data_IF_799827130511
#
_entry.id   IF_799827130511
#
_cell.length_a   1.000
_cell.length_b   1.000
_cell.length_c   1.000
_cell.angle_alpha   90.00
_cell.angle_beta   90.00
_cell.angle_gamma   90.00
#
_symmetry.space_group_name_H-M   'P 1'
#
loop_
_entity.id
_entity.type
_entity.pdbx_description
1 polymer ?
#
# COMPACT_ATOMS: atom_id res chain seq x y z
N UNK A 1 -9.80 -10.03 -28.08
CA UNK A 1 -9.08 -8.62 -27.66
C UNK A 1 -9.27 -8.62 -26.42
N UNK A 2 -10.68 -8.88 -26.02
CA UNK A 2 -11.18 -8.67 -24.67
C UNK A 2 -10.92 -9.19 -23.45
N UNK A 3 -10.47 -10.68 -23.59
CA UNK A 3 -9.96 -11.41 -22.71
C UNK A 3 -7.95 -11.36 -22.30
N UNK A 4 -7.62 -10.85 -23.53
CA UNK A 4 -6.30 -10.59 -23.38
C UNK A 4 -5.65 -8.94 -22.41
N UNK A 5 -6.87 -8.32 -22.93
CA UNK A 5 -6.98 -6.87 -22.35
C UNK A 5 -7.14 -7.73 -20.45
N UNK A 6 -7.97 -8.31 -20.00
CA UNK A 6 -8.29 -8.97 -18.46
C UNK A 6 -6.86 -9.13 -18.32
N UNK A 7 -6.28 -10.61 -18.87
CA UNK A 7 -5.16 -11.11 -18.41
C UNK A 7 -4.38 -10.39 -18.08
N UNK A 8 -4.00 -8.94 -19.12
CA UNK A 8 -2.70 -8.26 -18.86
C UNK A 8 -3.30 -7.20 -18.22
N UNK A 9 -4.18 -6.44 -17.57
CA UNK A 9 -4.44 -5.78 -16.21
C UNK A 9 -4.15 -6.55 -15.60
N UNK A 10 -4.76 -7.85 -14.75
CA UNK A 10 -4.92 -8.87 -13.86
C UNK A 10 -3.44 -9.40 -13.61
N UNK A 11 -2.65 -9.25 -14.52
CA UNK A 11 -0.95 -9.67 -14.35
C UNK A 11 -0.30 -7.95 -13.41
N UNK A 12 -0.87 -7.06 -14.32
CA UNK A 12 -0.16 -5.95 -14.08
C UNK A 12 -0.79 -5.94 -12.33
N UNK A 13 -1.59 -6.08 -12.20
CA UNK A 13 -2.32 -5.46 -10.97
C UNK A 13 -2.07 -6.46 -9.69
N UNK A 14 -1.42 -7.46 -9.98
CA UNK A 14 -1.14 -8.64 -8.95
C UNK A 14 0.27 -8.17 -9.00
N UNK A 15 1.10 -8.07 -10.06
CA UNK A 15 2.82 -7.50 -9.59
C UNK A 15 2.60 -6.21 -9.10
N UNK A 16 1.89 -5.44 -9.28
CA UNK A 16 1.95 -4.07 -8.47
C UNK A 16 1.51 -4.55 -7.54
N UNK A 17 0.55 -5.16 -6.37
CA UNK A 17 0.04 -5.67 -5.17
C UNK A 17 1.68 -6.52 -4.60
N UNK A 18 2.18 -7.32 -5.07
CA UNK A 18 3.46 -7.76 -4.70
C UNK A 18 4.35 -6.99 -4.77
N UNK A 19 5.04 -6.00 -5.15
CA UNK A 19 5.85 -4.92 -5.21
C UNK A 19 5.45 -4.30 -3.83
N UNK A 20 4.22 -3.61 -3.79
CA UNK A 20 3.52 -2.54 -2.43
C UNK A 20 3.25 -3.41 -1.44
N UNK A 21 2.33 -4.46 -1.08
CA UNK A 21 2.46 -5.12 -0.21
C UNK A 21 3.46 -5.48 0.22
N UNK A 22 4.33 -6.47 -0.63
CA UNK A 22 5.80 -7.13 -0.16
C UNK A 22 6.94 -6.87 0.23
N UNK A 23 6.64 -5.17 -0.35
CA UNK A 23 7.37 -3.74 0.15
C UNK A 23 7.24 -3.68 1.62
N UNK A 24 6.01 -3.09 2.23
CA UNK A 24 5.74 -2.89 3.38
C UNK A 24 6.51 -4.03 4.15
N UNK A 25 5.76 -5.26 3.63
CA UNK A 25 6.12 -6.51 4.38
C UNK A 25 7.76 -6.27 4.97
N UNK A 26 8.57 -6.64 3.73
CA UNK A 26 9.99 -6.45 4.05
C UNK A 26 10.68 -5.20 4.84
N UNK A 27 10.17 -4.61 4.54
CA UNK A 27 10.62 -2.93 5.55
C UNK A 27 10.12 -3.16 6.93
N UNK A 28 9.00 -3.94 6.95
CA UNK A 28 8.69 -3.98 8.62
C UNK A 28 9.26 -4.96 9.51
N UNK A 29 9.03 -5.99 8.40
CA UNK A 29 9.74 -7.48 9.49
C UNK A 29 11.68 -7.92 8.76
N UNK A 30 12.22 -7.55 7.51
CA UNK A 30 13.02 -7.41 7.16
C UNK A 30 13.98 -6.03 7.93
N UNK A 31 13.87 -4.79 7.06
CA UNK A 31 14.64 -3.63 6.71
C UNK A 31 14.99 -3.32 8.42
N UNK A 32 13.89 -3.11 8.68
CA UNK A 32 13.43 -2.42 10.77
C UNK A 32 14.49 -3.23 11.32
N UNK A 33 14.11 -4.46 11.58
CA UNK A 33 14.93 -5.12 12.63
C UNK A 33 16.41 -4.89 11.78
N UNK A 34 16.72 -5.09 11.15
CA UNK A 34 18.05 -5.13 10.69
C UNK A 34 18.69 -4.15 10.85
N UNK A 35 17.71 -2.96 10.70
CA UNK A 35 18.73 -1.73 10.76
C UNK A 35 18.28 -1.10 12.64
N UNK A 36 18.03 -1.72 13.72
CA UNK A 36 18.19 -1.67 14.74
C UNK A 36 19.41 -1.92 15.00
N UNK A 37 19.46 -3.35 14.69
CA UNK A 37 20.68 -3.86 14.78
C UNK A 37 22.32 -3.18 14.37
N UNK A 38 22.05 -2.49 13.44
CA UNK A 38 23.56 -1.60 13.13
C UNK A 38 23.24 -0.30 14.15
N UNK A 39 24.18 -0.15 14.77
CA UNK A 39 24.26 1.15 16.18
C UNK A 39 24.69 2.05 15.04
N UNK A 40 24.10 3.15 15.59
CA UNK A 40 24.05 4.64 15.13
C UNK A 40 23.95 4.82 13.70
N UNK A 41 23.36 3.85 12.74
CA UNK A 41 22.79 3.70 11.23
C UNK A 41 21.51 4.07 11.18
N UNK A 42 20.64 3.60 11.96
CA UNK A 42 19.42 2.96 12.01
C UNK A 42 18.59 4.11 10.83
N UNK A 43 18.46 5.47 10.99
CA UNK A 43 17.97 6.56 10.16
C UNK A 43 18.70 6.88 8.99
N UNK A 44 19.60 6.11 8.67
CA UNK A 44 20.73 6.20 7.37
C UNK A 44 20.30 5.19 6.58
N UNK A 45 20.44 4.03 6.88
CA UNK A 45 19.59 3.01 6.25
C UNK A 45 18.28 3.40 5.70
N UNK A 46 17.34 3.46 6.98
CA UNK A 46 15.95 3.57 6.49
C UNK A 46 15.03 5.04 5.68
N UNK A 47 16.37 5.47 5.58
CA UNK A 47 15.79 6.71 4.87
C UNK A 47 16.57 6.36 3.27
N UNK A 48 18.16 5.53 3.00
CA UNK A 48 17.78 5.07 2.06
C UNK A 48 17.11 4.18 1.47
N UNK A 49 16.47 3.20 2.09
CA UNK A 49 15.75 2.51 1.54
C UNK A 49 14.49 3.09 1.45
N UNK A 50 13.89 4.11 2.32
CA UNK A 50 12.97 5.02 1.78
C UNK A 50 12.96 5.91 0.46
N UNK A 51 13.90 6.13 0.50
CA UNK A 51 14.33 7.21 -1.03
C UNK A 51 14.08 6.03 -2.35
N UNK A 52 14.62 4.69 -2.46
CA UNK A 52 14.21 3.73 -3.74
C UNK A 52 13.15 3.19 -3.55
N UNK A 53 12.26 2.92 -2.22
CA UNK A 53 10.81 2.49 -2.14
C UNK A 53 9.81 3.12 -2.77
N UNK A 54 10.39 4.23 -1.99
CA UNK A 54 8.69 5.06 -2.17
C UNK A 54 8.11 5.29 -3.56
N UNK A 55 9.84 5.67 -4.58
CA UNK A 55 8.85 6.00 -5.96
C UNK A 55 8.09 4.48 -6.97
N UNK A 56 8.26 3.34 -6.06
CA UNK A 56 8.59 1.94 -6.65
C UNK A 56 7.03 1.99 -6.07
N UNK A 57 6.92 2.27 -5.02
CA UNK A 57 5.13 2.04 -4.31
C UNK A 57 4.15 2.78 -4.75
N UNK A 58 4.62 4.48 -5.24
CA UNK A 58 3.87 5.23 -6.07
C UNK A 58 3.35 4.93 -7.21
N UNK A 59 4.59 4.42 -8.00
CA UNK A 59 4.18 3.33 -9.43
C UNK A 59 3.44 2.18 -9.69
N UNK A 60 3.63 1.62 -8.77
CA UNK A 60 2.83 0.36 -7.89
C UNK A 60 1.24 0.56 -7.97
N UNK A 61 1.27 1.26 -6.76
CA UNK A 61 -0.18 2.37 -6.43
C UNK A 61 -1.32 2.40 -8.01
N UNK A 62 -0.18 3.18 -8.68
CA UNK A 62 -0.53 3.95 -9.78
C UNK A 62 -1.39 3.07 -11.20
N UNK A 63 -0.66 1.82 -11.34
CA UNK A 63 -0.61 0.75 -12.23
C UNK A 63 -1.92 -0.11 -11.22
N UNK A 64 -2.00 -0.22 -9.91
CA UNK A 64 -3.61 -0.84 -9.35
C UNK A 64 -4.16 -0.46 -9.48
N UNK A 65 -4.49 0.91 -9.52
CA UNK A 65 -5.75 1.82 -9.92
C UNK A 65 -5.89 1.89 -11.52
N UNK A 66 -4.84 1.87 -12.32
CA UNK A 66 -5.33 1.61 -13.86
C UNK A 66 -5.50 0.32 -14.08
N UNK A 67 -4.88 -0.75 -13.58
CA UNK A 67 -5.48 -2.12 -13.68
C UNK A 67 -6.73 -2.43 -12.95
N UNK A 68 -7.15 -1.77 -11.92
CA UNK A 68 -8.24 -2.09 -11.29
C UNK A 68 -9.66 -2.01 -12.27
N UNK A 69 -9.19 -0.58 -12.52
CA UNK A 69 -10.28 0.49 -13.25
C UNK A 69 -10.65 -0.83 -14.49
N UNK A 70 -9.55 -0.80 -15.37
CA UNK A 70 -9.69 -1.44 -16.43
C UNK A 70 -10.26 -2.94 -16.15
N UNK A 71 -10.01 -3.66 -15.09
CA UNK A 71 -10.88 -4.90 -14.94
C UNK A 71 -12.54 -4.90 -15.13
N UNK A 72 -12.41 -3.88 -13.54
CA UNK A 72 -13.85 -3.35 -13.62
C UNK A 72 -14.91 -3.16 -14.98
N UNK A 73 -14.18 -2.12 -15.83
CA UNK A 73 -14.55 -1.76 -17.15
C UNK A 73 -15.07 -2.54 -18.16
N UNK A 74 -14.05 -3.77 -17.99
CA UNK A 74 -14.01 -4.68 -18.79
C UNK A 74 -14.84 -6.04 -18.67
N UNK A 75 -14.70 -6.47 -17.28
CA UNK A 75 -15.96 -7.66 -16.36
C UNK A 75 -17.11 -7.18 -17.10
N UNK A 76 -17.96 -8.19 -17.19
CA UNK A 76 -19.50 -8.58 -17.45
C UNK A 76 -20.12 -7.67 -15.99
N UNK A 77 -19.61 -7.53 -15.03
CA UNK A 77 -20.25 -7.83 -13.51
C UNK A 77 -20.08 -6.19 -13.58
N UNK A 78 -19.90 -4.84 -14.39
CA UNK A 78 -20.22 -3.42 -13.91
C UNK A 78 -21.13 -3.67 -13.06
N UNK A 79 -22.55 -4.44 -14.20
CA UNK A 79 -23.76 -3.93 -13.28
C UNK A 79 -24.08 -4.30 -12.12
N UNK A 80 -23.49 -5.04 -11.69
CA UNK A 80 -23.13 -5.79 -10.24
C UNK A 80 -22.30 -5.45 -9.19
N UNK A 81 -21.77 -4.22 -9.34
CA UNK A 81 -20.55 -3.71 -8.72
C UNK A 81 -21.70 -2.72 -8.35
N UNK A 82 -22.40 -2.18 -9.08
CA UNK A 82 -23.28 -0.94 -8.51
C UNK A 82 -24.23 -1.27 -8.31
N UNK A 83 -24.68 -2.32 -8.30
CA UNK A 83 -26.37 -2.62 -7.54
C UNK A 83 -26.00 -3.17 -6.31
N UNK A 84 -24.79 -3.57 -5.45
CA UNK A 84 -24.99 -4.05 -4.13
C UNK A 84 -25.60 -5.23 -3.67
N UNK A 85 -25.85 -6.32 -4.53
CA UNK A 85 -27.58 -6.93 -4.06
C UNK A 85 -26.63 -8.20 -3.76
N UNK A 86 -25.10 -8.65 -4.10
CA UNK A 86 -24.54 -9.67 -4.20
C UNK A 86 -23.54 -9.76 -2.84
N UNK A 87 -23.33 -10.84 -2.25
CA UNK A 87 -22.08 -10.68 -1.18
C UNK A 87 -21.01 -10.47 -1.93
N UNK A 88 -20.35 -10.56 -3.47
CA UNK A 88 -19.42 -10.29 -4.36
C UNK A 88 -19.07 -8.77 -4.38
N UNK A 89 -20.59 -8.10 -4.56
CA UNK A 89 -20.14 -7.08 -4.93
C UNK A 89 -20.14 -5.85 -3.82
N UNK A 90 -20.81 -6.47 -2.19
CA UNK A 90 -19.80 -6.04 -1.28
C UNK A 90 -18.72 -6.13 -0.68
N UNK A 91 -18.27 -6.90 -0.90
CA UNK A 91 -16.64 -7.51 -0.57
C UNK A 91 -16.26 -6.69 -1.54
N UNK A 92 -16.33 -7.05 -2.68
CA UNK A 92 -15.15 -5.84 -3.47
C UNK A 92 -15.52 -4.05 -3.56
N UNK A 93 -16.62 -3.32 -2.77
CA UNK A 93 -16.32 -2.62 -2.50
C UNK A 93 -15.79 -2.28 -1.02
N UNK A 94 -15.98 -3.10 -0.05
CA UNK A 94 -14.82 -2.94 1.14
C UNK A 94 -13.86 -2.70 0.64
N UNK A 95 -13.47 -4.04 -0.12
CA UNK A 95 -11.83 -4.25 -0.93
C UNK A 95 -11.19 -2.77 -1.29
N UNK A 96 -12.05 -2.21 -1.81
CA UNK A 96 -11.97 -1.02 -2.73
C UNK A 96 -11.82 0.36 -1.54
N UNK A 97 -12.78 0.30 -0.43
CA UNK A 97 -12.57 1.33 0.52
C UNK A 97 -11.54 0.98 1.40
N UNK A 98 -11.22 -0.26 1.40
CA UNK A 98 -9.47 -0.28 2.46
C UNK A 98 -8.33 -0.17 1.42
N UNK A 99 -8.55 -0.20 0.12
CA UNK A 99 -7.30 -0.22 -0.64
C UNK A 99 -7.39 1.59 -0.63
N UNK A 100 -8.55 2.43 -1.12
CA UNK A 100 -7.97 3.55 -0.89
C UNK A 100 -7.61 4.56 0.73
N UNK A 101 -7.90 3.78 1.83
CA UNK A 101 -7.44 3.89 3.16
C UNK A 101 -6.01 4.23 2.68
N UNK A 102 -5.62 2.88 2.50
CA UNK A 102 -4.19 2.15 2.62
C UNK A 102 -3.64 3.19 1.99
N UNK A 103 -3.97 3.99 0.46
CA UNK A 103 -3.37 4.95 -0.41
C UNK A 103 -3.16 6.07 0.07
N UNK A 104 -4.20 6.44 0.95
CA UNK A 104 -4.42 7.88 1.55
C UNK A 104 -3.11 8.06 2.92
N UNK A 105 -2.95 6.73 3.63
CA UNK A 105 -1.80 6.69 4.95
C UNK A 105 -0.64 6.93 3.88
N UNK A 106 -0.43 6.09 2.37
CA UNK A 106 0.83 6.53 1.99
C UNK A 106 1.42 7.53 1.80
N UNK A 107 0.13 8.15 0.91
CA UNK A 107 0.79 9.45 0.75
C UNK A 107 0.85 10.84 1.77
N UNK A 108 -0.11 10.37 2.65
CA UNK A 108 0.22 11.41 4.13
C UNK A 108 1.63 11.18 4.74
N UNK A 109 1.85 9.93 4.11
CA UNK A 109 3.08 9.48 4.81
C UNK A 109 4.52 10.42 4.31
N UNK A 110 3.88 9.98 2.90
CA UNK A 110 5.30 10.62 1.98
C UNK A 110 5.02 11.96 1.87
N UNK A 111 4.32 13.03 1.53
CA UNK A 111 4.41 13.59 1.06
C UNK A 111 3.96 15.04 2.27
N UNK A 112 3.58 14.59 3.38
CA UNK A 112 3.60 15.05 4.91
C UNK A 112 4.69 14.87 5.79
N UNK A 113 4.75 13.67 6.16
CA UNK A 113 4.97 13.35 7.07
C UNK A 113 6.78 12.98 7.38
N UNK A 114 7.15 12.48 6.14
CA UNK A 114 8.39 12.15 6.21
C UNK A 114 9.19 13.90 5.43
N UNK A 115 8.93 14.73 5.15
CA UNK A 115 9.44 15.95 5.25
C UNK A 115 9.54 16.73 6.14
N UNK A 116 8.64 16.46 6.91
CA UNK A 116 8.24 17.32 7.87
C UNK A 116 9.41 16.43 9.20
N UNK A 117 9.55 15.15 8.84
CA UNK A 117 10.50 14.39 9.56
C UNK A 117 12.06 15.53 9.66
N UNK A 118 12.12 15.37 8.16
CA UNK A 118 13.06 15.58 7.52
C UNK A 118 13.69 17.13 7.95
N UNK A 119 12.92 18.01 8.19
CA UNK A 119 12.74 19.38 7.97
C UNK A 119 13.56 19.31 9.70
N UNK A 120 12.52 19.06 10.32
CA UNK A 120 12.61 19.12 12.10
C UNK A 120 14.33 18.91 12.18
N UNK A 121 14.54 17.77 11.72
CA UNK A 121 15.87 16.76 11.85
C UNK A 121 17.20 17.77 11.64
N UNK A 122 16.83 18.34 10.52
CA UNK A 122 17.53 19.48 9.72
C UNK A 122 18.20 20.71 10.57
N UNK A 123 17.06 21.10 11.38
CA UNK A 123 16.55 22.16 12.40
C UNK A 123 16.99 22.17 13.52
N UNK A 124 17.52 21.04 14.33
CA UNK A 124 18.30 20.55 15.03
C UNK A 124 16.95 20.76 16.03
N UNK A 125 15.69 20.32 15.89
CA UNK A 125 14.51 20.54 16.75
C UNK A 125 14.11 19.58 17.92
N UNK A 126 13.53 19.69 18.92
CA UNK A 126 13.78 18.55 20.26
C UNK A 126 13.77 17.44 19.67
N UNK A 127 14.81 16.34 20.16
CA UNK A 127 14.79 14.86 19.78
C UNK A 127 13.35 14.19 20.29
N UNK A 128 12.92 14.51 20.70
CA UNK A 128 11.61 14.46 21.93
C UNK A 128 10.24 14.61 20.51
N UNK A 129 10.41 15.40 19.73
CA UNK A 129 9.09 16.53 18.70
C UNK A 129 9.64 15.61 18.01
N UNK A 130 10.99 15.56 16.84
CA UNK A 130 11.45 14.33 16.11
C UNK A 130 10.89 12.44 16.30
N UNK A 131 11.26 11.86 17.26
CA UNK A 131 10.87 11.10 17.88
C UNK A 131 9.31 10.55 17.57
N UNK A 132 8.70 11.83 18.82
CA UNK A 132 6.98 11.78 18.50
C UNK A 132 6.19 11.47 17.25
N UNK A 133 6.57 11.98 15.85
CA UNK A 133 6.71 12.13 14.14
C UNK A 133 6.96 10.93 13.74
N UNK A 134 8.41 10.41 13.87
CA UNK A 134 9.05 8.85 13.70
C UNK A 134 7.99 7.67 14.09
N UNK A 135 7.62 7.51 15.17
CA UNK A 135 6.45 6.88 16.01
C UNK A 135 5.38 6.90 15.60
N UNK A 136 4.60 7.81 15.21
CA UNK A 136 3.71 8.03 14.26
C UNK A 136 3.62 7.35 13.23
N UNK A 137 4.93 7.97 12.37
CA UNK A 137 4.99 7.45 10.68
C UNK A 137 5.02 5.40 10.74
N UNK A 138 5.86 4.89 11.79
CA UNK A 138 6.11 3.03 12.09
C UNK A 138 4.72 2.96 12.47
N UNK A 139 3.57 3.73 12.85
CA UNK A 139 2.16 3.45 13.19
C UNK A 139 1.84 3.36 12.19
N UNK A 140 1.23 3.79 10.98
CA UNK A 140 0.88 4.32 9.88
C UNK A 140 1.21 3.18 8.94
N UNK A 141 2.68 2.62 9.07
CA UNK A 141 2.89 1.51 7.87
C UNK A 141 2.43 0.31 8.79
N UNK A 142 3.10 -0.12 9.83
CA UNK A 142 1.97 -1.24 10.71
C UNK A 142 0.94 -1.25 10.30
N UNK A 143 -0.02 -0.18 10.81
CA UNK A 143 -1.93 0.01 10.46
C UNK A 143 -1.74 -0.41 8.83
N UNK A 144 -1.15 0.02 7.84
CA UNK A 144 -1.17 -0.13 6.41
C UNK A 144 -0.63 -1.42 5.88
N UNK A 145 0.02 -2.19 6.67
CA UNK A 145 0.22 -3.67 6.65
C UNK A 145 -1.00 -4.36 7.36
N UNK A 146 -1.56 -3.92 8.39
CA UNK A 146 -2.78 -5.06 8.91
C UNK A 146 -3.58 -4.74 7.71
N UNK A 147 -4.13 -3.78 6.98
CA UNK A 147 -5.26 -3.48 6.31
C UNK A 147 -4.62 -3.50 4.70
N UNK A 148 -3.76 -4.02 4.81
CA UNK A 148 -3.15 -4.97 3.16
C UNK A 148 -3.56 -6.70 3.40
N UNK A 149 -3.37 -7.07 4.68
CA UNK A 149 -3.70 -8.23 5.26
C UNK A 149 -5.19 -8.83 4.81
N UNK A 150 -6.35 -7.79 5.32
CA UNK A 150 -7.47 -7.71 4.64
C UNK A 150 -7.93 -7.66 3.21
N UNK A 151 -6.91 -6.68 2.65
CA UNK A 151 -6.95 -6.51 1.38
C UNK A 151 -7.18 -8.20 0.48
N UNK A 152 -5.91 -9.13 1.24
CA UNK A 152 -5.02 -10.08 0.44
C UNK A 152 -6.69 -11.36 0.74
N UNK A 153 -6.83 -10.71 2.47
CA UNK A 153 -8.24 -12.07 2.76
C UNK A 153 -9.88 -11.98 1.74
N UNK A 154 -9.96 -10.75 1.68
CA UNK A 154 -10.81 -10.29 0.61
C UNK A 154 -10.63 -10.46 -0.41
N UNK A 155 -9.53 -10.45 -1.52
CA UNK A 155 -9.48 -11.21 -2.50
C UNK A 155 -9.40 -12.92 -2.31
N UNK A 156 -9.30 -13.30 -1.83
CA UNK A 156 -9.21 -14.43 -2.23
C UNK A 156 -10.64 -15.06 -1.42
N UNK A 157 -12.04 -14.77 -0.33
CA UNK A 157 -13.00 -14.55 -0.83
C UNK A 157 -13.75 -14.49 -2.17
N UNK A 158 -13.16 -13.35 -2.59
CA UNK A 158 -13.64 -12.99 -4.08
C UNK A 158 -13.46 -13.87 -5.34
N UNK A 159 -12.18 -14.38 -5.27
CA UNK A 159 -12.09 -15.35 -6.08
C UNK A 159 -13.22 -17.08 -5.45
N UNK A 160 -13.26 -16.64 -4.85
CA UNK A 160 -14.28 -18.10 -4.42
C UNK A 160 -15.90 -17.96 -4.36
N UNK A 161 -16.25 -16.37 -4.49
CA UNK A 161 -17.89 -16.20 -4.84
C UNK A 161 -17.98 -16.02 -6.31
N UNK A 162 -16.74 -16.15 -7.37
CA UNK A 162 -17.39 -15.70 -8.40
C UNK A 162 -16.82 -17.44 -8.87
N UNK A 163 -17.28 -18.34 -8.47
CA UNK A 163 -16.70 -19.93 -9.27
C UNK A 163 -18.66 -20.11 -8.40
#
# INVERSE_FOLDING_TARGET
MREILLIISTWIHLLSAVVWVGGIFFVLFVALPAAKRILGQQGKLMGAIGKRFVPLANISILLILISGISMTLTSHSFSEVVSLNSSWSQSLLIKILVALTMMSIHFYRGLILTPKIEKLTAEGSSTEEVRKLQHLSLNLVKTNFALSMVVLFLTGMLSVYRN
#
